data_IF_095835941568
#
_entry.id   IF_095835941568
#
_cell.length_a   1.000
_cell.length_b   1.000
_cell.length_c   1.000
_cell.angle_alpha   90.00
_cell.angle_beta   90.00
_cell.angle_gamma   90.00
#
_symmetry.space_group_name_H-M   'P 1'
#
loop_
_entity.id
_entity.type
_entity.pdbx_description
1 polymer ?
#
# COMPACT_ATOMS: atom_id res chain seq x y z
N UNK A 1 -16.71 35.12 -33.87
CA UNK A 1 -16.71 33.97 -33.47
C UNK A 1 -15.97 32.68 -33.80
N UNK A 2 -15.04 32.58 -34.66
CA UNK A 2 -14.42 31.29 -35.12
C UNK A 2 -13.08 31.63 -34.18
N UNK A 3 -12.35 32.70 -34.10
CA UNK A 3 -11.69 32.81 -33.16
C UNK A 3 -11.37 32.65 -31.62
N UNK A 4 -12.94 32.87 -31.16
CA UNK A 4 -13.00 33.06 -29.70
C UNK A 4 -13.61 31.82 -29.39
N UNK A 5 -13.88 30.93 -30.56
CA UNK A 5 -14.49 29.62 -30.08
C UNK A 5 -12.68 28.73 -30.19
N UNK A 6 -12.15 28.99 -30.41
CA UNK A 6 -10.19 28.64 -30.53
C UNK A 6 -9.71 28.65 -29.42
N UNK A 7 -10.12 30.32 -29.15
CA UNK A 7 -9.68 30.64 -27.54
C UNK A 7 -9.90 29.77 -26.63
N UNK A 8 -11.51 29.27 -26.65
CA UNK A 8 -11.72 29.01 -25.15
C UNK A 8 -11.47 27.46 -25.31
N UNK A 9 -11.26 26.74 -26.74
CA UNK A 9 -10.88 25.27 -26.72
C UNK A 9 -9.48 25.09 -26.16
N UNK A 10 -8.61 25.76 -26.30
CA UNK A 10 -7.21 25.97 -25.58
C UNK A 10 -7.20 26.26 -24.43
N UNK A 11 -8.17 27.50 -23.90
CA UNK A 11 -8.43 27.29 -22.35
C UNK A 11 -8.75 26.20 -21.99
N UNK A 12 -9.62 25.59 -22.45
CA UNK A 12 -10.43 24.42 -21.63
C UNK A 12 -9.64 23.24 -21.59
N UNK A 13 -8.31 23.33 -22.67
CA UNK A 13 -7.94 21.71 -23.15
C UNK A 13 -6.57 22.55 -21.83
N UNK A 14 -5.86 23.63 -21.50
CA UNK A 14 -4.56 23.96 -20.93
C UNK A 14 -5.30 23.66 -19.50
N UNK A 15 -6.73 23.86 -18.79
CA UNK A 15 -7.05 23.43 -17.51
C UNK A 15 -6.92 21.69 -17.65
N UNK A 16 -7.61 21.02 -18.30
CA UNK A 16 -7.39 19.75 -18.66
C UNK A 16 -6.56 19.08 -18.11
N UNK A 17 -5.46 19.98 -18.97
CA UNK A 17 -4.24 18.91 -18.82
C UNK A 17 -3.38 19.34 -17.40
N UNK A 18 -3.78 20.40 -16.85
CA UNK A 18 -3.45 20.80 -15.06
C UNK A 18 -4.43 19.88 -14.47
N UNK A 19 -5.38 19.50 -14.84
CA UNK A 19 -6.58 18.69 -13.91
C UNK A 19 -6.02 17.02 -13.69
N UNK A 20 -5.43 16.56 -15.03
CA UNK A 20 -4.87 15.44 -15.13
C UNK A 20 -3.17 15.20 -14.92
N UNK A 21 -2.89 15.66 -14.04
CA UNK A 21 -1.91 15.17 -13.41
C UNK A 21 -1.71 14.22 -12.77
N UNK A 22 -1.85 12.52 -13.47
CA UNK A 22 -1.34 11.47 -13.07
C UNK A 22 -0.46 11.46 -11.93
N UNK A 23 -0.79 10.96 -10.69
CA UNK A 23 0.35 11.06 -9.45
C UNK A 23 1.37 9.45 -10.02
N UNK A 24 2.42 10.03 -10.17
CA UNK A 24 3.27 9.43 -9.51
C UNK A 24 4.17 8.93 -8.61
N UNK A 25 5.00 7.90 -8.23
CA UNK A 25 5.53 8.11 -6.62
C UNK A 25 6.89 8.89 -6.33
N UNK A 26 7.12 9.74 -7.06
CA UNK A 26 7.87 10.75 -7.36
C UNK A 26 6.68 12.18 -6.37
N UNK A 27 5.75 12.10 -6.78
CA UNK A 27 4.68 12.89 -6.56
C UNK A 27 3.94 12.74 -5.08
N UNK A 28 4.50 11.63 -4.24
CA UNK A 28 4.56 11.65 -2.87
C UNK A 28 5.85 12.31 -2.03
N UNK A 29 5.77 13.72 -2.17
CA UNK A 29 7.59 14.12 -1.68
C UNK A 29 7.25 14.01 0.29
N UNK A 30 6.31 13.53 0.89
CA UNK A 30 6.36 13.30 2.41
C UNK A 30 7.11 11.91 3.03
N UNK A 31 7.33 10.91 1.65
CA UNK A 31 7.37 9.52 1.98
C UNK A 31 9.01 9.21 0.80
N UNK A 32 9.36 10.06 -0.38
CA UNK A 32 9.94 9.42 -1.14
C UNK A 32 11.33 9.17 -1.15
N UNK A 33 11.56 7.76 -1.28
CA UNK A 33 12.89 7.16 -1.27
C UNK A 33 13.05 6.68 0.26
N UNK A 34 12.47 7.08 1.22
CA UNK A 34 12.13 6.30 2.69
C UNK A 34 11.34 4.78 2.69
N UNK A 35 11.54 4.74 3.80
CA UNK A 35 10.72 3.28 4.31
C UNK A 35 9.49 3.21 4.31
N UNK A 36 8.66 4.09 3.98
CA UNK A 36 7.15 3.98 3.84
C UNK A 36 6.43 4.46 1.92
N UNK A 37 7.46 4.37 1.71
CA UNK A 37 7.46 4.76 0.30
C UNK A 37 6.82 3.53 -0.19
N UNK A 38 5.80 3.70 -1.04
CA UNK A 38 4.98 2.16 -1.63
C UNK A 38 5.31 2.41 -3.10
N UNK A 39 6.12 1.37 -3.25
CA UNK A 39 6.44 1.09 -4.74
C UNK A 39 5.44 0.49 -6.07
N UNK A 40 4.37 -0.62 -4.81
CA UNK A 40 3.79 -1.52 -5.95
C UNK A 40 3.11 -1.75 -4.83
N UNK A 41 1.75 -1.85 -5.55
CA UNK A 41 0.85 -3.00 -4.67
C UNK A 41 0.10 -3.73 -5.91
N UNK A 42 -0.13 -5.07 -5.12
CA UNK A 42 -0.91 -6.46 -5.95
C UNK A 42 -1.62 -6.67 -5.10
N UNK A 43 -3.17 -7.03 -5.81
CA UNK A 43 -4.30 -8.17 -5.20
C UNK A 43 -4.37 -8.94 -6.73
N UNK A 44 -4.44 -10.33 -6.23
CA UNK A 44 -5.14 -11.64 -6.84
C UNK A 44 -5.44 -12.35 -6.37
N UNK A 45 -6.20 -13.14 -7.06
CA UNK A 45 -6.71 -14.62 -6.39
C UNK A 45 -5.47 -15.55 -6.49
N UNK A 46 -5.61 -16.21 -5.48
CA UNK A 46 -4.80 -17.40 -5.10
C UNK A 46 -4.89 -18.85 -5.92
N UNK A 47 -4.19 -19.84 -5.85
CA UNK A 47 -4.11 -21.09 -6.70
C UNK A 47 -5.48 -21.78 -5.86
N UNK A 48 -5.48 -21.80 -4.70
CA UNK A 48 -6.87 -21.53 -3.97
C UNK A 48 -7.43 -20.67 -3.88
N UNK A 49 -8.89 -20.60 -4.93
CA UNK A 49 -10.04 -19.60 -5.61
C UNK A 49 -10.54 -18.80 -4.02
N UNK A 50 -10.72 -19.61 -3.20
CA UNK A 50 -10.86 -19.10 -1.60
C UNK A 50 -10.34 -18.05 -1.17
N UNK A 51 -9.08 -18.19 -1.43
CA UNK A 51 -8.04 -17.02 -1.13
C UNK A 51 -8.10 -15.83 -1.96
N UNK A 52 -7.17 -14.84 -1.35
CA UNK A 52 -7.01 -13.57 -1.67
C UNK A 52 -5.68 -13.04 -1.68
N UNK A 53 -4.89 -12.73 -2.29
CA UNK A 53 -3.34 -12.35 -1.67
C UNK A 53 -3.29 -10.93 -2.16
N UNK A 54 -2.51 -10.20 -1.49
CA UNK A 54 -2.25 -9.23 -1.20
C UNK A 54 -0.75 -8.76 -0.73
N UNK A 55 -0.13 -8.22 -1.80
CA UNK A 55 1.30 -7.78 -1.84
C UNK A 55 1.81 -6.38 -1.95
N UNK A 56 2.55 -5.90 -0.78
CA UNK A 56 2.72 -4.35 -1.11
C UNK A 56 4.38 -4.37 -0.75
N UNK A 57 4.94 -3.86 -2.13
CA UNK A 57 6.22 -3.50 -2.14
C UNK A 57 6.30 -1.81 -1.34
N UNK A 58 7.72 -1.93 -0.70
CA UNK A 58 7.75 -0.67 0.24
C UNK A 58 9.13 -0.49 0.29
N UNK A 59 9.81 1.07 0.20
CA UNK A 59 11.20 1.26 0.66
C UNK A 59 11.59 1.31 -1.39
N UNK A 60 10.88 2.12 -1.79
CA UNK A 60 11.70 2.59 -3.67
C UNK A 60 13.03 3.15 -3.61
N UNK A 61 13.18 3.57 -5.14
CA UNK A 61 14.36 3.92 -5.10
C UNK A 61 15.81 3.03 -4.52
N UNK A 62 15.67 1.66 -4.72
CA UNK A 62 16.65 0.91 -4.13
C UNK A 62 17.79 0.60 -5.66
N UNK A 63 18.75 1.32 -5.58
CA UNK A 63 19.89 0.52 -6.75
C UNK A 63 19.92 -1.44 -6.45
N UNK A 64 20.06 -1.98 -6.96
CA UNK A 64 20.57 -3.87 -6.79
C UNK A 64 21.66 -3.95 -5.97
N UNK A 65 22.82 -2.63 -5.81
CA UNK A 65 23.37 -2.98 -4.71
C UNK A 65 23.19 -2.35 -3.21
N UNK A 66 21.81 -1.64 -2.85
CA UNK A 66 21.76 -0.87 -2.08
C UNK A 66 20.39 -1.98 -1.01
N UNK A 67 19.58 -3.23 -2.07
CA UNK A 67 18.89 -3.89 -1.44
C UNK A 67 19.10 -4.87 -0.31
N UNK A 68 20.55 -5.07 -0.54
CA UNK A 68 21.03 -5.80 1.03
C UNK A 68 20.57 -5.11 2.37
N UNK A 69 20.56 -3.55 2.18
CA UNK A 69 20.42 -2.83 3.15
C UNK A 69 18.85 -2.04 3.78
N UNK A 70 17.95 -2.93 2.86
CA UNK A 70 16.59 -2.70 2.62
C UNK A 70 15.80 -3.16 4.16
N UNK A 71 14.64 -2.27 5.11
CA UNK A 71 14.63 -2.79 6.23
C UNK A 71 12.97 -2.19 6.21
N UNK A 72 12.07 -2.73 7.08
CA UNK A 72 10.79 -2.01 7.53
C UNK A 72 11.29 -1.26 8.31
N UNK A 73 10.75 -0.15 8.41
CA UNK A 73 10.47 0.82 9.97
C UNK A 73 9.33 0.54 10.75
N UNK A 74 10.01 0.03 11.42
CA UNK A 74 9.09 -0.48 13.06
C UNK A 74 8.43 0.84 13.44
N UNK A 75 8.18 1.81 13.07
CA UNK A 75 7.17 3.09 12.81
C UNK A 75 6.08 3.41 11.80
N UNK A 76 6.55 2.75 11.01
CA UNK A 76 5.02 2.58 9.69
C UNK A 76 4.15 1.53 9.44
N UNK A 77 2.81 1.63 9.48
CA UNK A 77 1.89 1.08 9.21
C UNK A 77 1.96 0.74 7.77
N UNK A 78 1.48 -0.63 7.22
CA UNK A 78 1.15 -0.92 6.08
C UNK A 78 -0.48 -1.24 6.31
N UNK A 79 -1.11 -0.92 5.67
CA UNK A 79 -2.37 -1.01 5.77
C UNK A 79 -3.30 -1.14 4.12
N UNK A 80 -4.23 -2.17 4.47
CA UNK A 80 -4.99 -2.68 2.49
C UNK A 80 -6.20 -2.08 2.96
N UNK A 81 -6.81 -1.40 2.71
CA UNK A 81 -8.25 -0.90 2.78
C UNK A 81 -9.25 -1.05 1.93
N UNK A 82 -9.75 -2.04 2.03
CA UNK A 82 -10.63 -3.07 1.48
C UNK A 82 -12.25 -2.24 1.36
N UNK A 83 -12.80 -1.71 0.18
CA UNK A 83 -13.86 -1.92 -0.02
C UNK A 83 -14.60 -2.77 -0.57
N UNK A 84 -15.49 -3.44 0.07
CA UNK A 84 -16.50 -4.85 -0.77
C UNK A 84 -17.84 -4.10 -0.63
N UNK A 85 -18.20 -2.98 -1.29
CA UNK A 85 -19.99 -2.47 -0.98
C UNK A 85 -19.74 -1.81 -2.28
N UNK A 86 -18.50 -1.38 -2.67
CA UNK A 86 -18.77 -0.46 -3.95
C UNK A 86 -19.09 1.44 -3.36
N UNK A 87 -18.97 1.26 -2.64
CA UNK A 87 -19.28 3.12 -2.17
C UNK A 87 -17.93 3.80 -1.77
N UNK A 88 -16.99 3.74 -2.47
CA UNK A 88 -15.48 3.69 -2.31
C UNK A 88 -14.97 4.62 -0.94
N UNK A 89 -15.59 3.91 0.35
CA UNK A 89 -14.88 3.88 1.62
C UNK A 89 -14.66 2.35 1.92
N UNK A 90 -13.27 2.55 2.68
CA UNK A 90 -13.00 0.99 2.95
C UNK A 90 -13.87 0.26 4.19
N UNK A 91 -14.55 -0.72 4.01
CA UNK A 91 -15.09 -1.59 4.67
C UNK A 91 -14.28 -2.29 5.90
N UNK A 92 -13.34 -3.09 5.58
CA UNK A 92 -12.38 -3.91 6.36
C UNK A 92 -11.25 -3.20 5.91
N UNK A 93 -10.12 -3.10 7.12
CA UNK A 93 -8.48 -3.08 6.91
C UNK A 93 -7.53 -4.77 7.35
N UNK A 94 -6.52 -4.62 6.73
CA UNK A 94 -5.42 -5.21 6.82
C UNK A 94 -4.63 -5.02 7.03
N UNK A 95 -3.80 -5.14 8.58
CA UNK A 95 -2.60 -4.65 8.98
C UNK A 95 -1.61 -4.99 8.87
N UNK A 96 -0.01 -4.86 8.73
CA UNK A 96 1.06 -5.03 8.62
C UNK A 96 1.93 -4.20 9.27
N UNK A 97 2.42 -4.77 10.27
CA UNK A 97 3.74 -3.81 11.46
C UNK A 97 4.90 -4.53 11.96
N UNK A 98 5.96 -4.12 11.31
CA UNK A 98 7.50 -3.94 11.99
C UNK A 98 7.86 -4.51 13.36
N UNK A 99 8.19 -5.42 13.87
CA UNK A 99 8.49 -5.07 15.85
C UNK A 99 9.74 -6.60 15.79
N UNK A 100 10.54 -5.99 16.56
CA UNK A 100 11.92 -6.81 16.88
C UNK A 100 11.45 -8.31 15.94
N UNK A 101 12.15 -7.22 14.51
CA UNK A 101 12.94 -8.47 13.68
C UNK A 101 11.10 -8.98 12.91
N UNK A 102 9.59 -9.13 13.31
CA UNK A 102 8.83 -9.77 13.18
C UNK A 102 7.77 -8.90 12.19
N UNK A 103 7.25 -9.27 11.45
CA UNK A 103 5.97 -8.70 11.24
C UNK A 103 4.60 -9.39 11.77
N UNK A 104 4.47 -8.47 11.91
CA UNK A 104 2.87 -8.81 12.80
C UNK A 104 1.46 -7.92 12.14
N UNK A 105 0.51 -9.16 11.91
CA UNK A 105 -0.93 -9.05 10.94
C UNK A 105 -2.04 -8.59 11.84
N UNK A 106 -2.73 -7.67 11.33
CA UNK A 106 -4.29 -7.52 12.28
C UNK A 106 -5.38 -7.94 11.03
N UNK A 107 -6.21 -7.58 11.53
CA UNK A 107 -7.85 -7.91 10.82
C UNK A 107 -8.47 -9.09 10.15
N UNK A 108 -8.71 -9.50 9.07
CA UNK A 108 -9.28 -7.81 8.26
C UNK A 108 -10.90 -7.71 9.54
N UNK A 109 -10.94 -6.60 9.17
CA UNK A 109 -11.85 -5.75 10.60
C UNK A 109 -12.32 -4.68 10.25
N UNK A 110 -13.70 -4.37 10.53
CA UNK A 110 -13.97 -2.68 10.11
C UNK A 110 -12.84 -1.65 10.89
N UNK A 111 -12.59 -0.24 10.03
CA UNK A 111 -12.01 0.60 10.24
C UNK A 111 -12.50 1.37 11.51
N UNK A 112 -11.85 2.11 12.37
CA UNK A 112 -12.45 2.79 13.59
C UNK A 112 -13.02 3.93 12.80
N UNK A 113 -12.09 4.63 12.23
CA UNK A 113 -12.75 5.40 11.01
C UNK A 113 -11.89 5.99 10.12
N UNK A 114 -13.17 5.45 8.76
CA UNK A 114 -12.25 5.33 7.27
C UNK A 114 -11.63 6.79 7.51
N UNK A 115 -10.78 7.09 5.87
CA UNK A 115 -9.97 7.61 5.86
C UNK A 115 -8.17 7.07 5.93
N UNK A 116 -7.59 8.48 6.13
CA UNK A 116 -6.14 8.04 5.72
C UNK A 116 -5.41 8.12 7.92
N UNK A 117 -5.91 7.91 8.49
CA UNK A 117 -5.87 7.65 9.81
C UNK A 117 -6.56 6.81 10.41
N UNK A 118 -5.20 5.77 10.79
CA UNK A 118 -5.79 4.35 11.63
C UNK A 118 -4.61 4.04 12.70
N UNK A 119 -5.33 3.04 13.77
CA UNK A 119 -4.83 3.07 14.91
C UNK A 119 -4.78 1.53 14.32
N UNK A 120 -3.63 0.50 14.81
CA UNK A 120 -3.62 -0.74 14.66
C UNK A 120 -4.48 -1.37 15.75
N UNK A 121 -5.20 -2.58 15.25
CA UNK A 121 -5.73 -3.30 15.60
C UNK A 121 -5.84 -4.74 16.26
N UNK A 122 -4.93 -4.25 17.17
CA UNK A 122 -4.40 -5.24 18.20
C UNK A 122 -4.39 -6.17 19.23
N UNK A 123 -6.40 -5.78 19.19
CA UNK A 123 -7.65 -7.19 19.32
C UNK A 123 -7.60 -7.60 18.60
N UNK A 124 -7.40 -7.57 16.84
CA UNK A 124 -7.73 -8.73 15.72
C UNK A 124 -6.23 -9.10 15.76
N UNK A 125 -5.29 -9.99 15.95
CA UNK A 125 -4.26 -10.70 15.65
C UNK A 125 -4.58 -11.72 14.48
N UNK A 126 -3.77 -11.82 13.65
CA UNK A 126 -3.78 -12.25 12.64
C UNK A 126 -2.59 -13.54 12.49
N UNK A 127 -1.42 -13.00 12.88
CA UNK A 127 -0.16 -13.85 13.14
C UNK A 127 1.23 -13.03 13.34
N UNK A 128 2.29 -13.59 13.10
CA UNK A 128 3.55 -12.79 13.03
C UNK A 128 4.24 -14.08 12.06
N UNK A 129 5.01 -13.68 11.24
CA UNK A 129 6.42 -14.37 10.70
C UNK A 129 7.67 -13.38 10.87
N UNK A 130 9.12 -13.99 10.92
CA UNK A 130 10.12 -13.49 10.76
C UNK A 130 10.51 -12.68 9.65
N UNK A 131 11.22 -11.71 9.36
CA UNK A 131 11.14 -10.63 8.31
C UNK A 131 12.33 -11.73 8.23
N UNK A 132 12.38 -11.90 6.47
CA UNK A 132 13.64 -12.56 5.97
C UNK A 132 14.72 -12.24 5.82
N UNK A 133 16.18 -12.68 6.37
CA UNK A 133 17.45 -12.05 6.11
C UNK A 133 17.39 -12.07 4.48
N UNK A 134 18.41 -10.69 4.04
CA UNK A 134 18.67 -10.74 3.23
C UNK A 134 19.76 -11.68 2.61
N UNK A 135 18.65 -12.44 1.33
CA UNK A 135 19.69 -13.98 0.59
C UNK A 135 19.65 -14.69 1.07
N UNK A 136 18.64 -15.04 1.77
CA UNK A 136 18.03 -16.32 2.35
C UNK A 136 16.72 -16.73 1.59
N UNK A 137 16.48 -18.31 2.04
CA UNK A 137 14.91 -18.48 1.21
C UNK A 137 13.76 -17.72 2.31
N UNK A 138 12.94 -17.66 1.74
CA UNK A 138 11.37 -16.88 2.10
C UNK A 138 10.98 -17.67 4.01
N UNK A 139 11.13 -16.85 4.63
CA UNK A 139 10.45 -17.74 5.92
C UNK A 139 8.77 -17.13 5.85
N UNK A 140 7.99 -18.63 5.67
CA UNK A 140 6.65 -18.25 5.47
C UNK A 140 5.68 -18.90 6.87
N UNK A 141 4.69 -18.76 7.90
CA UNK A 141 4.10 -19.05 8.68
C UNK A 141 2.68 -18.94 8.03
N UNK A 142 2.03 -19.58 8.54
CA UNK A 142 0.27 -19.90 8.61
C UNK A 142 -0.36 -20.26 9.47
N UNK A 143 -1.40 -18.52 10.13
CA UNK A 143 -1.65 -18.68 11.29
C UNK A 143 -3.47 -18.21 11.17
N UNK A 144 -4.58 -18.50 11.72
CA UNK A 144 -5.56 -18.22 11.64
C UNK A 144 -6.19 -18.07 10.27
N UNK A 145 -6.15 -18.94 9.33
CA UNK A 145 -6.57 -18.71 7.97
C UNK A 145 -5.91 -17.80 6.98
N UNK A 146 -4.64 -17.56 7.54
CA UNK A 146 -3.52 -16.61 6.59
C UNK A 146 -2.48 -17.21 6.97
N UNK A 147 -1.56 -17.37 5.45
CA UNK A 147 -0.46 -17.79 5.28
C UNK A 147 0.44 -16.96 4.13
#
# INVERSE_FOLDING_TARGET
>A
MKKTKVLLGLALTGVLAIVFIAADHIDAPAVKGGKSDITDFYAFQGANTDNMVFVANVQGLLSPTASASASFDENVLVEFNIDNTDDKVEDLVIQAIARNGKMYFFGPVAPGTAGTMSTIKTNMPLGSVDITPYGTDAIVASQNGVS
#
